data_IF_361761845574
#
_entry.id   IF_361761845574
#
_cell.length_a   1.000
_cell.length_b   1.000
_cell.length_c   1.000
_cell.angle_alpha   90.00
_cell.angle_beta   90.00
_cell.angle_gamma   90.00
#
_symmetry.space_group_name_H-M   'P 1'
#
loop_
_entity.id
_entity.type
_entity.pdbx_description
1 polymer ?
#
# COMPACT_ATOMS: atom_id res chain seq x y z
N UNK A 1 -10.01 11.61 -7.65
CA UNK A 1 -11.25 11.08 -8.01
C UNK A 1 -11.56 10.49 -9.21
N UNK A 2 -11.99 9.14 -9.24
CA UNK A 2 -12.37 8.50 -10.27
C UNK A 2 -14.14 8.15 -9.87
N UNK A 3 -14.50 8.71 -10.36
CA UNK A 3 -16.18 9.07 -9.59
C UNK A 3 -16.61 7.93 -11.51
N UNK A 4 -17.32 7.02 -10.61
CA UNK A 4 -17.66 6.00 -11.73
C UNK A 4 -18.30 6.48 -12.98
N UNK A 5 -19.05 8.15 -13.47
CA UNK A 5 -19.18 8.53 -14.75
C UNK A 5 -18.29 9.81 -14.71
N UNK A 6 -16.99 9.69 -14.63
CA UNK A 6 -16.20 10.25 -14.28
C UNK A 6 -15.66 10.45 -16.04
N UNK A 7 -15.76 11.35 -16.64
CA UNK A 7 -15.11 11.83 -17.90
C UNK A 7 -14.11 12.84 -17.68
N UNK A 8 -13.26 12.66 -17.00
CA UNK A 8 -11.97 13.58 -16.51
C UNK A 8 -10.92 12.89 -15.91
N UNK A 9 -9.97 13.04 -16.20
CA UNK A 9 -8.62 12.58 -15.03
C UNK A 9 -8.12 13.95 -13.85
N UNK A 10 -8.58 13.50 -12.99
CA UNK A 10 -7.53 14.37 -11.70
C UNK A 10 -6.37 13.93 -11.33
N UNK A 11 -5.28 14.40 -12.00
CA UNK A 11 -3.91 14.09 -11.75
C UNK A 11 -3.55 14.49 -10.38
N UNK A 12 -2.41 13.25 -9.72
CA UNK A 12 -1.65 13.95 -8.45
C UNK A 12 -0.30 13.81 -8.73
N UNK A 13 0.34 14.79 -8.20
CA UNK A 13 1.86 14.89 -8.19
C UNK A 13 2.18 14.42 -7.09
N UNK A 14 1.61 13.28 -5.94
CA UNK A 14 2.31 13.28 -5.25
C UNK A 14 1.35 11.58 -4.27
N UNK A 15 2.26 11.08 -3.42
CA UNK A 15 1.57 10.08 -2.84
C UNK A 15 2.74 10.23 -1.16
N UNK A 16 1.34 9.96 -0.34
CA UNK A 16 1.66 10.13 1.10
C UNK A 16 1.42 9.03 1.51
N UNK A 17 2.45 8.34 2.54
CA UNK A 17 2.78 6.91 3.23
C UNK A 17 3.41 6.76 4.67
N UNK A 18 2.54 6.74 5.47
CA UNK A 18 2.74 6.66 7.04
C UNK A 18 2.55 4.90 7.74
N UNK A 19 4.30 3.87 7.34
CA UNK A 19 3.45 2.88 7.64
C UNK A 19 4.09 2.25 9.48
N UNK A 20 3.10 1.79 10.07
CA UNK A 20 3.83 1.33 10.68
C UNK A 20 3.85 -0.45 10.62
N UNK A 21 5.42 -0.50 11.21
CA UNK A 21 5.79 -2.22 10.92
C UNK A 21 5.69 -2.81 12.18
N UNK A 22 5.38 -4.01 11.60
CA UNK A 22 5.82 -5.36 12.68
C UNK A 22 6.84 -5.97 13.08
N UNK A 23 6.42 -7.00 13.33
CA UNK A 23 7.49 -8.22 13.32
C UNK A 23 8.12 -8.65 11.70
N UNK A 24 9.07 -8.57 11.03
CA UNK A 24 9.93 -8.74 9.70
C UNK A 24 9.68 -7.71 9.26
N UNK A 25 9.75 -5.96 8.75
CA UNK A 25 9.35 -5.00 8.86
C UNK A 25 8.23 -5.35 8.29
N UNK A 26 7.09 -6.02 8.54
CA UNK A 26 5.74 -6.20 8.14
C UNK A 26 4.98 -5.51 8.24
N UNK A 27 3.91 -4.35 7.59
CA UNK A 27 3.21 -3.13 7.89
C UNK A 27 1.96 -3.59 8.76
N UNK A 28 1.84 -3.77 9.62
CA UNK A 28 0.14 -3.67 10.38
C UNK A 28 -0.72 -2.59 10.54
N UNK A 29 -0.21 -1.05 10.12
CA UNK A 29 -1.00 0.02 9.80
C UNK A 29 -0.50 0.42 8.19
N UNK A 30 -1.14 0.90 7.71
CA UNK A 30 -0.45 2.54 6.26
C UNK A 30 -1.86 3.54 6.32
N UNK A 31 -1.54 4.59 6.75
CA UNK A 31 -2.43 5.84 6.47
C UNK A 31 -1.35 5.82 4.86
N UNK A 32 -2.68 6.03 3.96
CA UNK A 32 -2.00 6.42 2.92
C UNK A 32 -3.07 7.67 1.75
N UNK A 33 -1.81 8.57 1.30
CA UNK A 33 -2.62 9.87 0.77
C UNK A 33 -2.12 9.69 -0.44
N UNK A 34 -3.45 9.88 -1.60
CA UNK A 34 -3.31 9.99 -3.15
C UNK A 34 -4.23 10.58 -3.74
N UNK A 35 -4.11 11.56 -4.11
CA UNK A 35 -4.93 12.55 -4.67
C UNK A 35 -6.03 13.34 -3.75
N UNK A 36 -7.34 12.94 -3.78
CA UNK A 36 -8.18 13.14 -2.62
C UNK A 36 -8.81 11.82 -1.87
N UNK A 37 -7.58 10.89 -1.80
CA UNK A 37 -8.35 10.03 -1.22
C UNK A 37 -7.38 9.81 -0.15
N UNK A 38 -7.69 9.76 1.59
CA UNK A 38 -7.30 9.68 2.61
C UNK A 38 -7.64 8.33 3.29
N UNK A 39 -6.44 7.33 3.36
CA UNK A 39 -7.26 5.88 3.27
C UNK A 39 -6.75 5.38 4.55
N UNK A 40 -6.88 4.62 5.43
CA UNK A 40 -6.35 3.78 6.75
C UNK A 40 -6.38 2.55 5.97
N UNK A 41 -5.32 1.24 6.03
CA UNK A 41 -5.08 0.33 5.40
C UNK A 41 -4.79 -0.63 6.77
N UNK A 42 -5.75 -1.64 6.50
CA UNK A 42 -5.90 -2.68 7.73
C UNK A 42 -5.04 -4.08 6.93
N UNK A 43 -3.77 -4.27 6.88
CA UNK A 43 -3.61 -5.95 6.26
C UNK A 43 -4.01 -6.92 7.16
N UNK A 44 -5.05 -8.31 6.25
CA UNK A 44 -5.62 -8.96 7.32
C UNK A 44 -4.86 -10.78 6.69
N UNK A 45 -4.19 -10.60 5.53
CA UNK A 45 -3.80 -11.97 5.06
C UNK A 45 -2.42 -11.84 3.94
N UNK A 46 -1.75 -11.95 4.59
CA UNK A 46 -0.19 -11.98 4.02
C UNK A 46 0.41 -13.02 3.02
N UNK A 47 1.03 -12.27 2.03
CA UNK A 47 1.27 -13.51 0.58
C UNK A 47 2.76 -12.89 0.26
N UNK A 48 3.95 -12.15 0.89
CA UNK A 48 5.33 -12.17 0.62
C UNK A 48 5.90 -12.75 -0.46
N UNK A 49 6.28 -11.76 -1.07
CA UNK A 49 6.94 -12.28 -2.33
C UNK A 49 8.50 -11.49 -1.89
N UNK A 50 9.25 -12.61 -1.99
CA UNK A 50 11.08 -12.64 -2.02
C UNK A 50 11.94 -13.11 -3.32
N UNK A 51 12.41 -12.01 -3.85
CA UNK A 51 12.96 -11.93 -5.46
C UNK A 51 14.27 -12.32 -4.76
N UNK A 52 15.23 -12.93 -5.46
CA UNK A 52 16.58 -13.11 -4.86
C UNK A 52 17.63 -13.39 -6.46
N UNK A 53 18.09 -12.31 -6.42
CA UNK A 53 18.99 -12.13 -7.86
C UNK A 53 20.32 -13.46 -7.45
N UNK A 54 20.74 -13.82 -9.03
CA UNK A 54 21.96 -14.59 -9.09
C UNK A 54 23.34 -14.33 -7.90
N UNK A 55 23.68 -12.99 -7.92
CA UNK A 55 24.61 -12.47 -6.82
C UNK A 55 24.30 -12.74 -5.69
N UNK A 56 23.40 -12.57 -5.22
CA UNK A 56 22.48 -12.88 -3.74
C UNK A 56 21.63 -11.58 -3.22
N UNK A 57 22.14 -10.40 -3.90
CA UNK A 57 20.82 -9.43 -3.56
C UNK A 57 19.62 -9.80 -3.34
N UNK A 58 18.86 -9.22 -2.51
CA UNK A 58 17.09 -9.73 -2.07
C UNK A 58 16.91 -8.52 -2.15
N UNK A 59 15.41 -8.57 -3.16
CA UNK A 59 14.13 -7.70 -2.80
C UNK A 59 12.87 -8.56 -1.83
N UNK A 60 12.80 -7.47 -0.85
CA UNK A 60 11.67 -8.20 0.20
C UNK A 60 10.66 -7.14 -0.40
N UNK A 61 9.31 -8.04 -0.98
CA UNK A 61 8.05 -7.35 -1.37
C UNK A 61 6.85 -8.19 -0.30
N UNK A 62 6.76 -6.88 1.05
CA UNK A 62 5.30 -7.24 1.87
C UNK A 62 3.93 -7.21 0.30
N UNK A 63 3.61 -8.06 0.74
CA UNK A 63 1.64 -8.14 0.17
C UNK A 63 0.98 -8.54 0.79
N UNK A 64 -0.54 -7.79 0.86
CA UNK A 64 -1.56 -8.30 1.81
C UNK A 64 -2.58 -8.21 0.87
N UNK A 65 -3.49 -9.07 0.73
CA UNK A 65 -4.97 -8.92 1.22
C UNK A 65 -4.90 -7.74 2.67
N UNK A 66 -5.87 -6.56 2.16
CA UNK A 66 -6.35 -5.51 3.00
C UNK A 66 -7.63 -5.28 2.76
N UNK A 67 -7.49 -4.48 4.31
CA UNK A 67 -9.14 -3.66 4.45
C UNK A 67 -8.58 -2.31 3.96
N UNK A 68 -8.96 -1.11 3.44
CA UNK A 68 -9.12 0.04 2.94
C UNK A 68 -10.61 0.49 3.37
N UNK A 69 -10.14 1.62 4.38
CA UNK A 69 -11.42 2.23 4.94
C UNK A 69 -10.84 4.31 4.68
N UNK A 70 -11.75 4.57 3.70
CA UNK A 70 -11.16 6.09 3.80
C UNK A 70 -12.16 6.94 4.64
N UNK A 71 -11.49 7.76 4.48
CA UNK A 71 -12.06 9.21 5.76
C UNK A 71 -13.23 9.24 5.59
N UNK A 72 -14.30 8.99 4.70
CA UNK A 72 -15.25 9.31 4.65
C UNK A 72 -16.20 8.09 4.93
N UNK A 73 -16.02 7.09 5.27
CA UNK A 73 -16.40 6.06 5.49
C UNK A 73 -16.70 5.08 4.88
N UNK A 74 -16.31 5.08 3.36
CA UNK A 74 -16.11 4.30 2.57
C UNK A 74 -15.16 3.00 3.10
N UNK A 75 -15.76 1.66 2.53
CA UNK A 75 -14.65 0.83 2.77
C UNK A 75 -14.67 -0.35 1.80
N UNK A 76 -13.55 -1.06 1.40
CA UNK A 76 -12.81 -1.47 0.38
C UNK A 76 -11.90 -2.90 1.07
N UNK A 77 -12.03 -4.17 0.21
CA UNK A 77 -11.01 -4.90 -0.18
C UNK A 77 -10.21 -5.02 -1.36
N UNK A 78 -8.79 -4.86 -1.14
CA UNK A 78 -7.91 -5.13 -2.39
C UNK A 78 -6.52 -5.80 -1.72
N UNK A 79 -5.50 -6.11 -2.87
CA UNK A 79 -4.51 -6.14 -2.44
C UNK A 79 -4.00 -5.30 -2.45
N UNK A 80 -2.70 -5.05 -1.69
CA UNK A 80 -1.50 -3.65 -1.77
C UNK A 80 0.08 -4.42 -1.47
N UNK A 81 0.88 -4.07 -2.15
CA UNK A 81 2.28 -4.54 -1.77
C UNK A 81 3.56 -3.33 -1.48
N UNK A 82 3.96 -2.95 -0.60
CA UNK A 82 4.60 -2.08 -0.05
C UNK A 82 6.80 -2.29 -0.64
N UNK A 83 7.03 -1.25 -1.81
CA UNK A 83 8.38 -1.25 -2.16
C UNK A 83 9.07 -0.67 -0.72
N UNK A 84 9.80 -1.78 -0.15
CA UNK A 84 10.29 -1.70 0.67
C UNK A 84 11.90 -1.54 0.41
N UNK A 85 12.49 -0.66 -0.08
CA UNK A 85 13.61 -1.51 -0.74
C UNK A 85 14.87 -1.27 0.45
N UNK A 86 16.52 -1.74 0.68
CA UNK A 86 16.89 -1.26 1.65
C UNK A 86 17.42 0.16 2.16
N UNK A 87 17.44 0.33 3.49
CA UNK A 87 18.17 1.64 3.59
C UNK A 87 19.46 1.66 2.90
N UNK A 88 19.95 3.12 2.98
CA UNK A 88 21.29 3.26 2.11
C UNK A 88 22.15 2.68 3.38
#
# INVERSE_FOLDING_TARGET
RLDPDSSEFVEGDSVGLDVVEGDECLPTRTGLKIVDLDLEVEPLAFSPVLLVHPDGREARFPRAMARFTAADGRTGGGWIEWNQPPAP
#
